data_IF_241210965073
#
_entry.id   IF_241210965073
#
_cell.length_a   1.000
_cell.length_b   1.000
_cell.length_c   1.000
_cell.angle_alpha   90.00
_cell.angle_beta   90.00
_cell.angle_gamma   90.00
#
_symmetry.space_group_name_H-M   'P 1'
#
loop_
_entity.id
_entity.type
_entity.pdbx_description
1 polymer ?
#
# COMPACT_ATOMS: atom_id res chain seq x y z
N UNK A 1 18.44 -13.47 -9.64
CA UNK A 1 18.60 -12.46 -8.04
C UNK A 1 17.47 -12.68 -7.37
N UNK A 2 18.43 -12.87 -6.11
CA UNK A 2 17.57 -13.35 -5.48
C UNK A 2 16.17 -12.00 -4.59
N UNK A 3 14.92 -12.43 -4.55
CA UNK A 3 14.35 -11.61 -4.16
C UNK A 3 13.49 -11.49 -2.65
N UNK A 4 13.70 -10.55 -2.33
CA UNK A 4 13.91 -10.02 -0.71
C UNK A 4 12.69 -9.24 0.26
N UNK A 5 12.62 -8.78 -0.79
CA UNK A 5 11.21 -7.47 -0.59
C UNK A 5 10.04 -7.86 -0.97
N UNK A 6 9.40 -8.10 -0.38
CA UNK A 6 7.55 -7.91 -1.61
C UNK A 6 6.70 -6.87 -1.39
N UNK A 7 6.47 -6.09 -2.28
CA UNK A 7 5.18 -5.19 -2.29
C UNK A 7 4.17 -5.66 -2.78
N UNK A 8 3.09 -5.44 -2.43
CA UNK A 8 1.78 -5.77 -2.58
C UNK A 8 0.84 -4.48 -2.65
N UNK A 9 0.76 -3.85 -3.86
CA UNK A 9 -0.44 -3.59 -4.43
C UNK A 9 -1.79 -3.77 -4.23
N UNK A 10 -2.81 -3.52 -4.37
CA UNK A 10 -4.40 -4.17 -3.95
C UNK A 10 -5.45 -3.20 -4.27
N UNK A 11 -6.68 -4.38 -4.80
CA UNK A 11 -7.79 -3.33 -5.04
C UNK A 11 -8.27 -3.41 -3.40
N UNK A 12 -9.36 -2.68 -3.15
CA UNK A 12 -10.25 -2.84 -2.02
C UNK A 12 -10.90 -4.24 -2.14
N UNK A 13 -11.24 -4.89 -0.92
CA UNK A 13 -11.98 -6.14 -0.78
C UNK A 13 -11.20 -7.52 -1.54
N UNK A 14 -10.10 -7.20 -2.69
CA UNK A 14 -9.63 -8.43 -3.06
C UNK A 14 -8.52 -9.33 -2.09
N UNK A 15 -8.34 -8.83 -0.73
CA UNK A 15 -7.87 -10.01 -0.15
C UNK A 15 -6.02 -9.34 -0.05
N UNK A 16 -5.63 -8.57 -1.11
CA UNK A 16 -4.05 -8.12 -0.62
C UNK A 16 -3.68 -7.90 0.36
N UNK A 17 -4.30 -7.85 1.16
CA UNK A 17 -3.33 -7.68 2.86
C UNK A 17 -3.52 -8.84 3.64
N UNK A 18 -4.58 -9.72 3.22
CA UNK A 18 -4.79 -10.90 4.01
C UNK A 18 -3.29 -11.50 2.89
N UNK A 19 -3.55 -12.13 1.81
CA UNK A 19 -2.14 -12.53 0.83
C UNK A 19 -0.97 -11.97 1.53
N UNK A 20 -0.31 -10.50 1.45
CA UNK A 20 0.76 -10.00 2.05
C UNK A 20 1.57 -10.66 3.44
N UNK A 21 0.12 -10.67 4.75
CA UNK A 21 0.41 -10.91 5.98
C UNK A 21 0.77 -12.72 6.13
N UNK A 22 -0.05 -13.58 5.05
CA UNK A 22 0.41 -15.02 4.91
C UNK A 22 1.74 -14.91 4.30
N UNK A 23 1.91 -14.33 3.33
CA UNK A 23 3.41 -14.63 2.62
C UNK A 23 4.63 -14.38 3.90
N UNK A 24 3.93 -12.91 4.45
CA UNK A 24 5.26 -13.02 5.65
C UNK A 24 5.46 -13.62 6.49
N UNK A 25 4.33 -14.58 6.77
CA UNK A 25 4.16 -15.61 8.17
C UNK A 25 5.12 -16.51 7.19
N UNK A 26 4.37 -17.52 6.38
CA UNK A 26 5.22 -18.55 5.17
C UNK A 26 6.09 -18.45 5.41
N UNK A 27 7.23 -17.02 4.60
CA UNK A 27 8.28 -17.10 4.61
C UNK A 27 9.62 -16.62 6.19
N UNK A 28 8.32 -16.23 6.93
CA UNK A 28 9.06 -15.90 8.50
C UNK A 28 10.12 -14.14 8.10
N UNK A 29 9.50 -13.50 7.68
CA UNK A 29 9.95 -12.43 7.28
C UNK A 29 8.81 -11.44 7.99
N UNK A 30 9.08 -9.85 8.38
CA UNK A 30 8.32 -8.93 8.82
C UNK A 30 7.32 -8.12 7.58
N UNK A 31 6.20 -8.19 7.87
CA UNK A 31 5.10 -7.72 7.47
C UNK A 31 4.90 -5.88 8.01
N UNK A 32 4.73 -5.13 6.83
CA UNK A 32 4.31 -3.74 7.11
C UNK A 32 3.34 -3.16 6.40
N UNK A 33 2.32 -3.06 7.05
CA UNK A 33 1.00 -2.38 6.97
C UNK A 33 0.61 -1.01 7.70
N UNK A 34 -0.20 -1.34 8.81
CA UNK A 34 -0.11 -0.16 9.83
C UNK A 34 0.79 0.49 10.49
N UNK A 35 1.86 -0.69 10.51
CA UNK A 35 2.66 -0.27 11.52
C UNK A 35 3.96 0.47 10.46
N UNK A 36 3.83 0.35 9.13
CA UNK A 36 4.32 1.30 8.22
C UNK A 36 3.41 3.00 8.54
N UNK A 37 2.40 3.31 8.80
CA UNK A 37 2.01 4.63 9.25
C UNK A 37 1.99 4.83 10.81
N UNK A 38 2.84 4.02 11.62
CA UNK A 38 2.95 4.36 12.87
C UNK A 38 4.61 4.84 12.90
N UNK A 39 5.14 4.12 12.04
CA UNK A 39 6.62 4.85 11.38
C UNK A 39 6.50 6.22 10.94
N UNK A 40 5.94 6.19 9.81
CA UNK A 40 5.27 7.63 8.73
C UNK A 40 4.92 8.76 10.15
N UNK A 41 3.98 7.98 11.26
CA UNK A 41 3.30 9.33 12.32
C UNK A 41 4.83 9.92 12.64
N UNK A 42 5.55 8.39 13.23
CA UNK A 42 6.68 8.95 14.50
C UNK A 42 7.74 10.11 13.95
N UNK A 43 7.88 9.90 12.43
CA UNK A 43 8.72 10.64 11.49
C UNK A 43 8.44 11.61 10.82
N UNK A 44 7.38 11.89 10.76
CA UNK A 44 6.53 13.10 10.49
C UNK A 44 6.40 14.41 11.49
N UNK A 45 5.77 13.44 12.66
CA UNK A 45 5.21 14.13 13.94
C UNK A 45 3.49 14.33 13.47
N UNK A 46 3.04 13.93 12.62
CA UNK A 46 1.17 13.95 12.65
C UNK A 46 0.79 12.67 13.07
N UNK A 47 -0.50 13.15 13.88
CA UNK A 47 -1.27 11.77 14.31
C UNK A 47 -1.48 10.53 12.91
N UNK A 48 -1.10 9.23 13.52
CA UNK A 48 -1.49 8.21 12.75
C UNK A 48 -2.37 8.28 12.04
N UNK A 49 -3.78 8.79 12.44
CA UNK A 49 -5.28 8.82 11.76
C UNK A 49 -4.96 9.92 10.97
N UNK A 50 -3.65 10.84 11.42
CA UNK A 50 -3.79 11.82 9.79
C UNK A 50 -3.15 11.12 8.74
N UNK A 51 -2.23 10.86 8.79
CA UNK A 51 -1.16 9.95 7.91
C UNK A 51 -2.08 9.09 7.52
N UNK A 52 -3.13 8.29 8.09
CA UNK A 52 -3.96 7.10 7.62
C UNK A 52 -4.84 7.68 6.35
N UNK A 53 -5.50 8.91 6.97
CA UNK A 53 -6.41 9.46 5.71
C UNK A 53 -5.32 10.15 4.77
N UNK A 54 -4.32 11.24 4.63
CA UNK A 54 -3.52 11.77 3.91
C UNK A 54 -2.29 10.76 3.01
N UNK A 55 -2.07 9.74 3.88
CA UNK A 55 -1.04 9.18 2.68
C UNK A 55 -1.62 8.43 1.69
N UNK A 56 -2.75 8.22 1.32
CA UNK A 56 -3.78 7.15 0.29
C UNK A 56 -4.70 8.52 -0.49
N UNK A 57 -4.77 9.93 0.31
CA UNK A 57 -5.45 10.76 -0.60
C UNK A 57 -4.37 11.83 -1.36
N UNK A 58 -5.08 12.31 -2.29
CA UNK A 58 -3.93 13.31 -3.14
C UNK A 58 -4.15 14.52 -2.79
N UNK A 59 -2.98 15.50 -2.86
CA UNK A 59 -3.65 17.21 -2.89
C UNK A 59 -4.43 17.71 -3.57
N UNK A 60 -5.04 18.00 -2.95
CA UNK A 60 -5.99 18.98 -3.51
C UNK A 60 -7.69 18.54 -3.18
N UNK A 61 -7.88 17.83 -2.79
CA UNK A 61 -9.20 17.86 -1.91
C UNK A 61 -9.82 18.14 -0.68
N UNK A 62 -8.80 18.84 0.43
CA UNK A 62 -9.28 19.61 1.50
C UNK A 62 -8.81 20.91 1.74
N UNK A 63 -9.68 21.66 1.47
CA UNK A 63 -9.53 23.34 2.57
C UNK A 63 -8.99 22.73 3.85
N UNK A 64 -9.31 21.65 4.29
CA UNK A 64 -8.77 21.44 5.68
C UNK A 64 -7.47 21.21 6.35
N UNK A 65 -6.76 20.60 4.85
CA UNK A 65 -5.23 20.57 5.56
C UNK A 65 -4.50 21.45 6.32
N UNK A 66 -5.16 22.76 6.68
CA UNK A 66 -4.22 24.15 7.06
C UNK A 66 -4.91 24.19 8.58
N UNK A 67 -6.34 23.26 8.81
CA UNK A 67 -6.84 23.63 10.20
C UNK A 67 -6.11 22.59 11.37
N UNK A 68 -5.32 21.35 10.62
CA UNK A 68 -4.79 20.52 11.77
C UNK A 68 -3.26 20.11 11.45
N UNK A 69 -2.66 21.12 10.72
CA UNK A 69 -1.55 21.10 10.91
C UNK A 69 -0.77 21.57 12.13
N UNK A 70 0.40 21.10 12.94
CA UNK A 70 0.59 21.23 14.30
C UNK A 70 0.90 22.73 14.24
N UNK A 71 0.49 23.24 15.46
CA UNK A 71 0.89 25.15 15.27
C UNK A 71 2.17 24.61 16.15
N UNK A 72 2.88 24.67 15.14
CA UNK A 72 4.58 24.75 16.18
C UNK A 72 5.84 24.23 15.08
N UNK A 73 5.53 24.07 14.02
CA UNK A 73 6.84 23.52 13.12
C UNK A 73 6.62 24.33 12.31
N UNK A 74 7.24 26.23 12.24
CA UNK A 74 7.30 26.84 11.12
C UNK A 74 8.92 26.45 10.94
N UNK A 75 9.17 25.71 9.33
CA UNK A 75 10.56 25.67 8.72
C UNK A 75 10.61 23.95 8.89
N UNK A 76 10.19 23.07 9.80
CA UNK A 76 10.36 21.79 8.99
C UNK A 76 9.79 21.07 7.89
N UNK A 77 9.10 21.47 7.21
CA UNK A 77 8.50 21.85 5.81
C UNK A 77 8.96 22.43 4.74
N UNK A 78 9.96 22.96 4.95
CA UNK A 78 10.79 23.59 4.03
C UNK A 78 10.19 24.27 2.94
N UNK A 79 8.90 24.91 2.91
CA UNK A 79 8.27 25.24 1.91
C UNK A 79 6.99 24.02 1.04
N UNK A 80 7.41 23.06 1.22
CA UNK A 80 6.66 21.81 1.19
C UNK A 80 5.17 21.90 1.31
N UNK A 81 4.34 21.65 0.40
CA UNK A 81 2.77 21.06 1.22
C UNK A 81 2.97 20.08 2.22
N UNK A 82 1.67 19.88 2.42
CA UNK A 82 1.80 18.86 3.84
C UNK A 82 2.11 17.28 3.38
N UNK A 83 1.25 17.22 2.64
CA UNK A 83 1.46 16.51 1.10
C UNK A 83 2.51 15.63 0.95
N UNK A 84 2.97 16.75 -0.03
CA UNK A 84 4.48 16.72 0.01
C UNK A 84 5.45 16.10 1.11
N UNK A 85 5.45 16.91 2.12
CA UNK A 85 6.15 16.76 3.44
C UNK A 85 5.73 14.99 3.77
N UNK A 86 4.79 14.58 3.87
CA UNK A 86 4.42 13.54 4.06
C UNK A 86 4.74 12.10 3.42
N UNK A 87 4.63 12.45 2.07
CA UNK A 87 5.23 11.78 0.57
C UNK A 87 6.63 11.27 0.81
N UNK A 88 7.30 12.68 1.42
CA UNK A 88 9.12 12.79 1.43
C UNK A 88 9.27 11.76 2.72
N UNK A 89 8.74 11.74 3.70
CA UNK A 89 9.00 10.93 4.80
C UNK A 89 8.58 9.59 4.58
N UNK A 90 7.25 9.15 3.82
CA UNK A 90 6.30 8.05 3.14
C UNK A 90 8.16 6.87 2.79
N UNK A 91 8.37 7.75 1.33
CA UNK A 91 10.13 7.50 0.48
C UNK A 91 10.72 7.19 1.71
N UNK A 92 10.93 8.14 2.74
CA UNK A 92 12.26 7.27 3.29
C UNK A 92 12.11 6.40 4.33
N UNK A 93 11.26 6.15 4.81
CA UNK A 93 10.80 5.12 5.85
C UNK A 93 10.64 4.02 4.90
N UNK A 94 10.07 3.93 4.09
CA UNK A 94 10.04 2.90 2.94
C UNK A 94 11.50 2.06 2.50
N UNK A 95 12.43 3.15 2.02
CA UNK A 95 13.39 2.39 1.69
C UNK A 95 14.47 2.49 3.16
N UNK A 96 14.29 3.05 4.24
CA UNK A 96 14.42 2.36 5.28
C UNK A 96 14.07 1.04 5.89
N UNK A 97 12.93 0.49 6.01
CA UNK A 97 12.21 -0.53 6.27
C UNK A 97 13.13 -1.52 5.03
N UNK A 98 13.47 -1.05 3.55
CA UNK A 98 14.01 -2.17 2.85
C UNK A 98 15.15 -2.73 2.89
N UNK A 99 16.18 -1.98 3.29
CA UNK A 99 17.64 -1.74 3.62
C UNK A 99 17.85 -2.51 4.99
N UNK A 100 16.97 -2.51 5.93
CA UNK A 100 16.77 -3.18 7.09
C UNK A 100 17.17 -4.84 6.70
N UNK A 101 16.17 -5.35 5.62
CA UNK A 101 16.44 -6.83 5.05
C UNK A 101 14.91 -7.10 4.27
N UNK A 102 14.88 -8.32 4.43
CA UNK A 102 13.50 -9.28 4.07
C UNK A 102 12.43 -8.55 4.32
N UNK A 103 11.46 -8.12 3.66
CA UNK A 103 10.02 -7.58 4.48
C UNK A 103 8.87 -8.19 3.54
N UNK A 104 8.06 -8.02 3.71
CA UNK A 104 6.69 -7.63 3.17
C UNK A 104 5.80 -6.08 2.93
N UNK A 105 5.34 -5.43 2.37
CA UNK A 105 4.89 -3.98 2.31
C UNK A 105 4.06 -4.11 1.71
N UNK A 106 2.51 -3.15 2.00
CA UNK A 106 1.74 -3.05 1.74
C UNK A 106 1.27 -1.72 1.15
N UNK A 107 1.00 -1.44 0.27
CA UNK A 107 0.17 -0.23 -0.60
C UNK A 107 1.80 0.38 -0.55
N UNK A 108 0.78 1.77 -0.16
CA UNK A 108 1.64 3.03 0.13
C UNK A 108 2.66 3.45 -1.31
N UNK A 109 2.16 2.85 -2.47
CA UNK A 109 3.28 3.43 -3.46
C UNK A 109 4.38 2.91 -3.40
N UNK A 110 4.60 1.51 -2.46
CA UNK A 110 6.07 0.98 -2.46
C UNK A 110 6.49 0.55 -3.59
N UNK A 111 5.76 -0.11 -4.30
CA UNK A 111 6.03 -0.69 -5.81
C UNK A 111 6.76 0.09 -6.32
N UNK A 112 6.40 1.22 -6.67
CA UNK A 112 7.25 2.83 -7.14
C UNK A 112 8.36 2.95 -6.16
N UNK A 113 8.45 3.39 -5.17
CA UNK A 113 9.60 3.95 -4.65
C UNK A 113 10.26 3.12 -4.63
N UNK A 114 10.41 1.52 -4.79
CA UNK A 114 11.56 0.37 -4.68
C UNK A 114 11.21 -0.25 -5.75
N UNK A 115 10.99 0.25 -7.54
CA UNK A 115 10.88 0.36 -8.62
C UNK A 115 12.53 -0.17 -9.05
N UNK A 116 13.64 0.26 -8.38
CA UNK A 116 14.24 0.37 -9.19
C UNK A 116 15.68 -0.76 -8.05
N UNK A 117 14.76 -1.12 -7.39
CA UNK A 117 15.31 -1.87 -6.50
C UNK A 117 15.30 -3.59 -6.80
N UNK A 118 16.37 -4.22 -7.41
CA UNK A 118 16.15 -5.45 -8.38
C UNK A 118 16.05 -6.76 -7.59
N UNK A 119 16.35 -6.65 -5.91
CA UNK A 119 15.83 -7.49 -5.27
C UNK A 119 14.73 -7.53 -4.48
N UNK A 120 13.39 -6.76 -5.15
CA UNK A 120 12.29 -6.65 -4.62
C UNK A 120 11.24 -7.05 -5.82
N UNK A 121 9.88 -7.98 -5.49
CA UNK A 121 9.77 -8.22 -6.15
C UNK A 121 8.15 -7.57 -5.79
N UNK A 122 7.16 -6.75 -6.98
CA UNK A 122 6.18 -6.57 -7.01
C UNK A 122 4.81 -6.92 -7.34
N UNK A 123 4.01 -7.23 -6.59
CA UNK A 123 2.81 -7.90 -6.72
C UNK A 123 1.37 -6.89 -6.89
N UNK A 124 0.66 -6.94 -7.83
CA UNK A 124 -0.73 -6.55 -8.01
C UNK A 124 -1.74 -7.88 -7.29
N UNK A 125 -2.65 -7.52 -6.74
CA UNK A 125 -3.78 -8.47 -5.96
C UNK A 125 -5.21 -7.51 -6.34
N UNK A 126 -5.77 -8.32 -7.36
CA UNK A 126 -7.56 -8.16 -7.68
C UNK A 126 -8.19 -9.04 -7.68
N UNK A 127 -9.67 -8.71 -7.78
CA UNK A 127 -10.85 -10.14 -8.18
C UNK A 127 -12.00 -9.05 -8.53
N UNK A 128 -12.87 -9.33 -9.17
CA UNK A 128 -13.99 -8.79 -9.60
C UNK A 128 -14.74 -8.51 -8.25
N UNK A 129 -15.65 -7.21 -8.99
CA UNK A 129 -16.90 -6.65 -7.88
C UNK A 129 -17.87 -7.30 -7.24
N UNK A 130 -18.01 -8.65 -7.40
CA UNK A 130 -18.51 -9.23 -6.55
C UNK A 130 -18.39 -9.97 -5.71
N UNK A 131 -17.30 -10.55 -6.10
CA UNK A 131 -16.35 -11.63 -4.98
C UNK A 131 -15.66 -10.06 -4.32
N UNK A 132 -15.29 -9.07 -4.32
CA UNK A 132 -14.69 -7.87 -3.60
C UNK A 132 -16.14 -7.55 -2.40
N UNK A 133 -17.14 -7.52 -3.05
CA UNK A 133 -18.37 -6.77 -2.26
C UNK A 133 -19.10 -7.67 -1.47
N UNK A 134 -18.94 -8.89 -1.28
CA UNK A 134 -19.31 -9.75 -0.68
C UNK A 134 -18.44 -10.42 0.38
N UNK A 135 -17.17 -9.97 -0.07
CA UNK A 135 -15.60 -10.15 0.94
C UNK A 135 -15.66 -9.11 1.83
N UNK A 136 -16.23 -7.45 1.61
CA UNK A 136 -15.98 -6.83 2.78
C UNK A 136 -17.12 -6.31 3.36
N UNK A 137 -18.62 -7.13 3.04
CA UNK A 137 -19.59 -7.24 4.18
C UNK A 137 -19.01 -8.20 5.23
N UNK A 138 -18.94 -9.72 4.74
CA UNK A 138 -18.51 -10.36 5.50
C UNK A 138 -16.82 -10.40 6.65
N UNK A 139 -16.07 -9.19 6.42
CA UNK A 139 -15.20 -8.49 6.96
C UNK A 139 -15.23 -7.87 7.90
N UNK A 140 -16.02 -6.50 6.98
CA UNK A 140 -15.82 -5.47 7.83
C UNK A 140 -17.98 -5.21 8.40
N UNK A 141 -18.46 -5.61 7.91
CA UNK A 141 -20.40 -5.50 7.93
C UNK A 141 -20.76 -4.63 7.07
N UNK A 142 -22.53 -4.28 7.48
CA UNK A 142 -22.50 -3.67 6.76
C UNK A 142 -22.15 -1.91 7.28
N UNK A 143 -22.86 -1.04 6.05
CA UNK A 143 -22.78 0.28 6.17
C UNK A 143 -23.95 1.38 5.84
N UNK A 144 -24.12 2.28 5.65
CA UNK A 144 -25.01 3.27 5.16
C UNK A 144 -24.76 3.31 3.72
N UNK A 145 -23.33 3.21 3.35
CA UNK A 145 -23.12 3.06 1.59
C UNK A 145 -22.88 1.97 1.63
N UNK A 146 -23.54 0.89 -0.20
CA UNK A 146 -23.38 0.11 -0.41
C UNK A 146 -22.52 -0.15 -0.62
N UNK A 147 -21.99 -1.82 -0.96
CA UNK A 147 -20.51 -2.67 -1.03
C UNK A 147 -20.04 -2.39 -2.04
N UNK A 148 -20.19 -1.53 -3.12
CA UNK A 148 -20.01 -1.30 -4.59
C UNK A 148 -19.61 0.09 -4.19
N UNK A 149 -20.26 0.63 -4.17
CA UNK A 149 -20.07 2.59 -3.38
C UNK A 149 -18.51 2.49 -2.77
N UNK A 150 -18.45 1.71 -1.65
CA UNK A 150 -17.05 1.51 -0.46
C UNK A 150 -16.01 0.96 -1.34
N UNK A 151 -16.29 -0.04 -2.27
CA UNK A 151 -15.16 -0.50 -3.05
C UNK A 151 -14.90 0.57 -4.09
N UNK A 152 -15.75 1.63 -4.82
CA UNK A 152 -15.34 2.38 -5.85
C UNK A 152 -14.35 3.46 -5.09
N UNK A 153 -14.93 4.49 -3.89
CA UNK A 153 -14.29 5.05 -2.79
C UNK A 153 -12.53 4.85 -2.66
N UNK A 154 -12.91 3.56 -2.10
CA UNK A 154 -11.60 3.03 -1.63
C UNK A 154 -9.91 3.17 -3.16
N UNK A 155 -11.27 2.42 -4.17
CA UNK A 155 -9.84 2.42 -5.25
C UNK A 155 -9.92 3.72 -5.88
N UNK A 156 -10.73 4.43 -6.13
CA UNK A 156 -10.42 5.91 -6.57
C UNK A 156 -9.06 6.80 -5.82
N UNK A 157 -9.49 6.63 -4.17
CA UNK A 157 -8.42 6.69 -3.92
C UNK A 157 -7.26 6.96 -3.97
N UNK A 158 -6.76 5.15 -4.00
CA UNK A 158 -5.44 4.33 -4.63
C UNK A 158 -5.04 5.05 -6.01
N UNK A 159 -5.89 4.91 -6.78
CA UNK A 159 -6.19 5.70 -8.28
C UNK A 159 -5.14 6.60 -8.30
N UNK A 160 -5.94 7.69 -7.57
CA UNK A 160 -5.24 9.21 -7.96
C UNK A 160 -4.45 9.71 -7.11
N UNK A 161 -4.19 9.02 -5.92
CA UNK A 161 -2.54 9.49 -4.84
C UNK A 161 -1.55 8.39 -6.15
N UNK A 162 -1.61 7.22 -6.68
CA UNK A 162 -0.43 6.46 -7.28
C UNK A 162 -0.23 7.36 -8.84
N UNK A 163 -1.56 8.20 -8.90
CA UNK A 163 -1.43 8.66 -10.93
C UNK A 163 -0.42 10.22 -10.32
N UNK A 164 -0.92 10.55 -8.74
CA UNK A 164 -0.35 12.10 -8.76
C UNK A 164 1.50 11.98 -8.19
N UNK A 165 2.06 10.98 -7.66
CA UNK A 165 2.90 10.63 -7.10
C UNK A 165 3.79 10.05 -8.21
N UNK A 166 3.16 9.12 -9.07
CA UNK A 166 3.95 8.00 -9.54
C UNK A 166 4.07 8.71 -11.34
N UNK A 167 3.01 9.33 -12.05
CA UNK A 167 2.92 9.60 -12.86
C UNK A 167 2.06 7.96 -13.59
N UNK A 168 2.18 7.09 -13.03
CA UNK A 168 1.34 5.47 -13.61
C UNK A 168 0.23 5.43 -13.33
N UNK A 169 -0.52 4.78 -14.66
CA UNK A 169 -2.33 3.99 -13.99
C UNK A 169 -1.80 2.98 -12.99
N UNK A 170 -2.61 3.31 -11.61
CA UNK A 170 -2.78 2.27 -10.97
C UNK A 170 -3.45 1.03 -11.44
N UNK A 171 -2.87 -0.15 -11.04
CA UNK A 171 -3.69 -1.58 -11.46
C UNK A 171 -3.41 -2.07 -12.75
N UNK A 172 -2.04 -1.03 -13.70
CA UNK A 172 -2.20 -1.33 -14.79
C UNK A 172 -0.66 -2.79 -14.66
N UNK A 173 -1.18 -3.67 -15.20
CA UNK A 173 -0.03 -5.23 -15.26
C UNK A 173 1.25 -4.46 -15.55
N UNK A 174 1.78 -3.94 -16.29
CA UNK A 174 3.26 -3.81 -16.70
C UNK A 174 3.74 -2.53 -15.83
N UNK A 175 3.01 -2.16 -14.28
CA UNK A 175 3.79 -1.76 -13.29
C UNK A 175 4.56 -2.69 -12.35
N UNK A 176 3.78 -4.25 -12.79
CA UNK A 176 4.16 -4.77 -11.58
C UNK A 176 4.92 -6.60 -12.19
N UNK A 177 5.80 -7.24 -11.06
CA UNK A 177 6.40 -8.00 -11.62
C UNK A 177 5.23 -9.52 -11.89
N UNK A 178 4.55 -9.46 -11.26
CA UNK A 178 2.76 -9.99 -10.89
C UNK A 178 1.62 -10.03 -10.65
N UNK A 179 0.74 -9.84 -11.50
CA UNK A 179 -1.15 -9.60 -11.12
C UNK A 179 -1.73 -11.08 -11.22
N UNK A 180 -2.18 -11.28 -9.49
CA UNK A 180 -3.23 -12.36 -9.26
C UNK A 180 -4.55 -11.92 -9.11
N UNK A 181 -5.37 -12.84 -9.50
CA UNK A 181 -7.04 -12.34 -9.17
C UNK A 181 -7.38 -13.39 -8.26
N UNK A 182 -7.30 -13.07 -6.87
CA UNK A 182 -8.06 -13.95 -5.82
C UNK A 182 -9.14 -13.82 -5.85
N UNK A 183 -10.07 -13.43 -6.50
CA UNK A 183 -11.44 -14.22 -6.90
C UNK A 183 -11.55 -15.57 -7.65
N UNK A 184 -10.66 -15.61 -8.63
CA UNK A 184 -10.53 -16.60 -8.94
C UNK A 184 -9.26 -18.07 -8.62
N UNK A 185 -8.02 -17.38 -8.08
CA UNK A 185 -7.12 -18.37 -7.62
C UNK A 185 -7.43 -18.81 -6.06
N UNK A 186 -8.26 -17.57 -5.52
CA UNK A 186 -8.09 -17.65 -4.21
C UNK A 186 -6.80 -17.44 -3.12
N UNK A 187 -7.45 -16.98 -1.81
CA UNK A 187 -5.96 -16.18 -1.90
C UNK A 187 -5.13 -17.48 -1.23
N UNK A 188 -5.20 -18.87 -0.69
CA UNK A 188 -4.24 -19.87 -0.26
C UNK A 188 -3.05 -19.91 -1.50
N UNK A 189 -3.89 -19.87 -2.58
CA UNK A 189 -3.05 -20.07 -4.45
C UNK A 189 -1.94 -19.05 -4.59
N UNK A 190 -2.68 -17.58 -4.21
CA UNK A 190 -2.03 -16.67 -4.30
C UNK A 190 -0.78 -16.54 -4.12
N UNK A 191 -1.00 -16.95 -2.33
CA UNK A 191 0.02 -16.93 -1.32
C UNK A 191 1.23 -18.07 -2.00
N UNK A 192 0.95 -18.96 -2.15
CA UNK A 192 1.58 -20.23 -3.16
C UNK A 192 2.96 -19.43 -4.08
N UNK A 193 1.99 -18.86 -4.50
CA UNK A 193 2.69 -18.72 -5.79
C UNK A 193 3.52 -17.25 -5.66
N UNK A 194 3.05 -16.84 -4.79
CA UNK A 194 4.41 -15.87 -3.87
C UNK A 194 5.70 -16.31 -3.67
N UNK A 195 5.41 -16.85 -2.72
CA UNK A 195 5.83 -17.70 -1.96
C UNK A 195 7.10 -18.28 -2.70
N UNK A 196 6.85 -19.41 -3.74
CA UNK A 196 7.38 -19.99 -4.77
C UNK A 196 8.16 -19.04 -5.93
N UNK A 197 7.90 -18.50 -6.31
CA UNK A 197 8.89 -17.00 -6.91
C UNK A 197 10.03 -16.48 -6.21
N UNK A 198 9.70 -15.79 -4.70
CA UNK A 198 11.09 -15.70 -3.91
C UNK A 198 11.72 -16.94 -3.48
N UNK A 199 11.09 -18.31 -3.26
CA UNK A 199 11.79 -19.06 -2.96
C UNK A 199 12.79 -19.57 -4.06
N UNK A 200 12.35 -19.87 -5.04
CA UNK A 200 12.69 -20.06 -6.16
C UNK A 200 14.05 -19.08 -6.76
N UNK A 201 14.01 -17.59 -6.31
CA UNK A 201 15.10 -16.86 -6.46
C UNK A 201 16.26 -16.89 -5.91
N UNK A 202 16.01 -17.93 -4.80
CA UNK A 202 17.45 -18.07 -3.82
C UNK A 202 18.70 -19.16 -5.20
N UNK A 203 17.84 -20.03 -5.67
CA UNK A 203 19.01 -20.38 -6.70
C UNK A 203 19.46 -19.82 -7.78
#
# INVERSE_FOLDING_TARGET
>A
MEKKIITISREFGSGGRTVGRMVAERLGIPFYDKELVDQISLESGFAPKFVEEHGEHSPGSSLFSYAFAPQGIPGVMNGLSTADFLWNIQCSVILQIADKGPCVIVGRNADYILKDRPDALHAYIFADIPYRAERIVRRYGESDKTPEQRLHEKDKRRRVNYQHYTGRTWGQSQNYDISLDSGVLGIDQCVDILCTIVENSKK
#
